data_IF_969853011552
#
_entry.id   IF_969853011552
#
_cell.length_a   1.000
_cell.length_b   1.000
_cell.length_c   1.000
_cell.angle_alpha   90.00
_cell.angle_beta   90.00
_cell.angle_gamma   90.00
#
_symmetry.space_group_name_H-M   'P 1'
#
loop_
_entity.id
_entity.type
_entity.pdbx_description
1 polymer ?
#
# COMPACT_ATOMS: atom_id res chain seq x y z
N UNK A 1 72.18 13.28 54.68
CA UNK A 1 72.47 14.63 54.58
C UNK A 1 71.99 15.60 53.38
N UNK A 2 72.01 16.33 53.99
CA UNK A 2 72.03 18.23 53.84
C UNK A 2 71.65 18.85 52.78
N UNK A 3 70.75 19.37 52.58
CA UNK A 3 70.74 20.51 53.23
C UNK A 3 70.39 21.97 52.31
N UNK A 4 68.99 22.79 52.88
CA UNK A 4 68.89 23.98 52.43
C UNK A 4 68.70 24.55 51.40
N UNK A 5 68.08 25.25 50.93
CA UNK A 5 67.26 26.34 51.97
C UNK A 5 66.80 27.54 51.22
N UNK A 6 64.93 27.69 51.70
CA UNK A 6 65.18 29.60 51.96
C UNK A 6 65.40 30.57 51.10
N UNK A 7 63.99 31.12 50.88
CA UNK A 7 63.47 32.76 50.76
C UNK A 7 62.82 33.13 49.69
N UNK A 8 61.51 33.39 49.46
CA UNK A 8 60.75 34.61 50.26
C UNK A 8 60.56 35.72 48.89
N UNK A 9 59.49 36.10 48.64
CA UNK A 9 59.45 37.29 48.45
C UNK A 9 57.56 37.58 48.19
N UNK A 10 57.01 38.24 48.72
CA UNK A 10 56.41 38.68 48.76
C UNK A 10 55.88 39.49 46.99
N UNK A 11 54.78 39.75 46.56
CA UNK A 11 54.07 40.77 45.86
C UNK A 11 53.19 40.70 45.38
N UNK A 12 52.40 41.96 45.88
CA UNK A 12 51.08 42.47 45.90
C UNK A 12 50.16 42.47 44.54
N UNK A 13 49.25 42.00 43.76
CA UNK A 13 48.70 43.02 42.75
C UNK A 13 47.63 42.31 42.34
N UNK A 14 46.88 43.10 42.71
CA UNK A 14 44.92 43.44 41.81
C UNK A 14 43.87 42.38 41.50
N UNK A 15 43.33 42.22 42.11
CA UNK A 15 42.23 41.43 41.78
C UNK A 15 41.60 42.04 40.20
N UNK A 16 41.74 41.32 38.87
CA UNK A 16 40.56 41.51 37.85
C UNK A 16 39.64 40.34 37.79
N UNK A 17 38.27 41.01 38.01
CA UNK A 17 36.91 40.60 38.14
C UNK A 17 36.73 39.98 36.21
N UNK A 18 36.97 39.25 35.67
CA UNK A 18 36.60 38.90 34.51
C UNK A 18 35.39 38.34 34.57
N UNK A 19 34.18 38.80 33.62
CA UNK A 19 33.09 38.79 33.65
C UNK A 19 33.12 37.83 32.20
N UNK A 20 33.06 36.52 32.44
CA UNK A 20 32.90 35.71 31.66
C UNK A 20 30.93 35.43 30.97
N UNK A 21 31.12 36.32 29.62
CA UNK A 21 29.86 36.30 29.28
C UNK A 21 30.01 34.91 28.35
N UNK A 22 29.16 33.88 29.31
CA UNK A 22 28.67 32.45 28.58
C UNK A 22 27.99 32.30 27.69
N UNK A 23 28.10 32.96 26.60
CA UNK A 23 27.71 32.97 24.72
C UNK A 23 27.14 31.10 24.79
N UNK A 24 25.46 31.45 25.40
CA UNK A 24 24.58 29.94 25.13
C UNK A 24 24.76 30.00 23.49
N UNK A 25 26.07 29.43 22.77
CA UNK A 25 25.56 28.81 21.06
C UNK A 25 24.04 28.04 21.52
N UNK A 26 23.07 28.38 20.92
CA UNK A 26 21.82 27.90 20.57
C UNK A 26 22.28 27.09 19.82
N UNK A 27 22.83 26.22 19.43
CA UNK A 27 22.85 24.78 18.50
C UNK A 27 21.75 25.11 17.72
N UNK A 28 21.89 25.41 16.50
CA UNK A 28 21.02 25.55 15.31
C UNK A 28 21.43 24.24 15.25
N UNK A 29 20.62 23.16 15.03
CA UNK A 29 20.50 21.34 14.56
C UNK A 29 20.57 22.51 13.48
N UNK A 30 21.55 22.18 12.33
CA UNK A 30 21.51 22.48 11.07
C UNK A 30 21.05 20.66 10.83
N UNK A 31 19.40 20.86 10.01
CA UNK A 31 18.98 20.26 8.70
C UNK A 31 19.76 19.90 8.45
N UNK A 32 20.28 18.33 8.48
CA UNK A 32 20.96 17.73 7.24
C UNK A 32 20.34 17.91 5.65
N UNK A 33 21.36 18.82 4.98
CA UNK A 33 20.61 18.70 3.92
C UNK A 33 21.16 18.09 2.78
N UNK A 34 20.58 16.52 3.29
CA UNK A 34 20.69 15.12 2.60
C UNK A 34 19.49 14.14 1.98
N UNK A 35 19.26 14.78 0.97
CA UNK A 35 18.59 13.54 0.41
C UNK A 35 17.80 12.40 1.55
N UNK A 36 17.16 11.97 2.02
CA UNK A 36 16.77 10.59 2.85
C UNK A 36 16.41 9.74 1.90
N UNK A 37 16.60 8.38 2.08
CA UNK A 37 16.47 7.22 1.10
C UNK A 37 15.37 6.46 1.71
N UNK A 38 14.35 6.50 0.89
CA UNK A 38 13.47 5.90 1.73
C UNK A 38 13.42 4.53 1.37
N UNK A 39 13.35 3.26 1.92
CA UNK A 39 13.47 1.88 1.53
C UNK A 39 11.95 1.13 1.42
N UNK A 40 11.44 0.86 0.13
CA UNK A 40 9.94 0.40 0.19
C UNK A 40 9.94 -1.06 -0.30
N UNK A 41 8.99 -1.67 0.28
CA UNK A 41 9.26 -3.20 0.21
C UNK A 41 7.41 -2.73 -1.18
N UNK A 42 7.18 -4.01 -2.66
CA UNK A 42 6.29 -4.10 -2.63
C UNK A 42 5.69 -4.99 -3.19
N UNK A 43 4.54 -5.65 -3.83
CA UNK A 43 4.23 -6.82 -4.18
C UNK A 43 5.28 -7.49 -5.21
N UNK A 44 5.14 -8.57 -4.73
CA UNK A 44 6.37 -9.18 -5.95
C UNK A 44 5.56 -9.93 -7.09
N UNK A 45 4.63 -10.27 -6.64
CA UNK A 45 3.49 -11.45 -8.13
C UNK A 45 2.46 -11.23 -7.97
N UNK A 46 1.70 -9.62 -7.92
CA UNK A 46 0.57 -9.35 -7.92
C UNK A 46 0.24 -8.68 -9.32
N UNK A 47 0.67 -9.10 -10.33
CA UNK A 47 0.42 -8.79 -11.24
C UNK A 47 -1.09 -8.40 -12.25
N UNK A 48 -1.28 -6.62 -12.57
CA UNK A 48 -0.69 -5.92 -12.62
C UNK A 48 -0.78 -4.67 -11.85
N UNK A 49 -0.21 -5.28 -10.59
CA UNK A 49 -0.76 -4.29 -9.18
C UNK A 49 0.81 -3.68 -9.19
N UNK A 50 1.14 -4.73 -8.98
CA UNK A 50 3.24 -4.66 -8.73
C UNK A 50 3.32 -5.71 -8.83
N UNK A 51 4.97 -6.20 -9.26
CA UNK A 51 5.41 -7.41 -9.73
C UNK A 51 6.94 -6.78 -10.17
N UNK A 52 7.76 -7.72 -9.58
CA UNK A 52 9.32 -7.88 -9.60
C UNK A 52 10.19 -8.67 -8.64
N UNK A 53 10.88 -9.36 -9.30
CA UNK A 53 12.61 -9.96 -8.68
C UNK A 53 12.74 -9.15 -7.64
N UNK A 54 13.63 -10.38 -6.31
CA UNK A 54 14.80 -9.12 -6.00
C UNK A 54 15.88 -8.31 -6.53
N UNK A 55 15.97 -6.97 -6.46
CA UNK A 55 17.25 -6.77 -7.28
C UNK A 55 16.50 -6.26 -8.41
N UNK A 56 15.68 -6.11 -8.91
CA UNK A 56 14.73 -5.59 -10.09
C UNK A 56 13.83 -4.55 -9.55
N UNK A 57 13.91 -3.64 -10.58
CA UNK A 57 12.81 -2.40 -10.57
C UNK A 57 11.61 -2.98 -10.33
N UNK A 58 11.00 -2.82 -9.34
CA UNK A 58 9.49 -3.16 -9.32
C UNK A 58 8.69 -2.41 -10.49
N UNK A 59 8.02 -3.28 -10.97
CA UNK A 59 7.03 -2.46 -11.98
C UNK A 59 5.18 -2.73 -11.70
N UNK A 60 4.52 -1.59 -12.21
CA UNK A 60 2.92 -1.89 -12.38
C UNK A 60 2.23 -0.54 -11.50
N UNK A 61 0.88 -0.84 -11.34
CA UNK A 61 0.29 0.65 -10.89
C UNK A 61 0.87 1.08 -9.98
N UNK A 62 1.13 0.72 -8.69
CA UNK A 62 1.53 0.71 -7.15
C UNK A 62 2.80 1.61 -7.22
N UNK A 63 4.01 0.81 -7.59
CA UNK A 63 5.40 1.39 -8.11
C UNK A 63 5.23 2.40 -9.70
N UNK A 64 4.23 2.84 -10.37
CA UNK A 64 4.28 4.09 -10.90
C UNK A 64 3.78 4.88 -9.80
N UNK A 65 3.00 4.69 -9.06
CA UNK A 65 2.22 5.69 -8.55
C UNK A 65 3.49 6.23 -7.11
N UNK A 66 4.47 5.63 -6.74
CA UNK A 66 5.51 5.49 -5.49
C UNK A 66 6.63 6.61 -6.21
N UNK A 67 6.72 6.18 -7.65
CA UNK A 67 7.51 7.22 -8.59
C UNK A 67 7.03 8.05 -8.46
N UNK A 68 5.95 8.54 -8.99
CA UNK A 68 4.89 10.05 -9.26
C UNK A 68 4.45 11.15 -7.25
N UNK A 69 4.80 9.85 -6.47
CA UNK A 69 4.72 10.32 -4.94
C UNK A 69 6.16 11.08 -5.14
N UNK A 70 7.20 10.35 -5.12
CA UNK A 70 9.07 10.08 -5.41
C UNK A 70 9.18 11.97 -5.78
N UNK A 71 8.58 12.08 -7.18
CA UNK A 71 8.25 12.79 -7.99
C UNK A 71 8.41 14.12 -7.60
N UNK A 72 7.28 14.44 -6.27
CA UNK A 72 6.25 15.39 -5.40
C UNK A 72 7.35 15.67 -4.52
N UNK A 73 8.04 14.96 -3.83
CA UNK A 73 9.13 14.91 -2.13
C UNK A 73 10.47 15.16 -2.94
N UNK A 74 11.44 15.92 -3.46
CA UNK A 74 12.61 16.04 -3.94
C UNK A 74 13.50 15.74 -2.54
N UNK A 75 13.20 15.83 -1.12
CA UNK A 75 13.66 15.59 0.12
C UNK A 75 14.11 13.71 0.35
N UNK A 76 13.41 13.18 -0.41
CA UNK A 76 13.03 12.22 -0.60
C UNK A 76 13.78 11.02 -1.92
N UNK A 77 14.64 9.99 -1.65
CA UNK A 77 15.00 9.24 -2.50
C UNK A 77 14.21 7.86 -2.37
N UNK A 78 13.61 7.09 -3.01
CA UNK A 78 12.17 6.03 -3.04
C UNK A 78 13.43 4.96 -3.62
N UNK A 79 13.81 3.83 -2.80
CA UNK A 79 14.11 3.07 -3.48
C UNK A 79 13.21 1.41 -3.28
N UNK A 80 12.64 1.07 -4.09
CA UNK A 80 11.81 -0.07 -4.05
C UNK A 80 12.55 -1.44 -4.68
N UNK A 81 11.78 -2.45 -4.16
CA UNK A 81 12.18 -4.18 -3.98
C UNK A 81 10.80 -4.92 -3.98
N UNK A 82 10.62 -5.54 -4.65
CA UNK A 82 9.84 -6.69 -4.59
C UNK A 82 9.95 -7.74 -3.91
N UNK A 83 9.05 -7.53 -3.17
CA UNK A 83 8.94 -9.18 -1.66
C UNK A 83 7.67 -9.50 -1.11
N UNK A 84 7.74 -10.83 -1.12
CA UNK A 84 6.49 -11.45 -1.09
C UNK A 84 6.05 -10.94 0.20
N UNK A 85 4.82 -11.47 0.69
CA UNK A 85 3.43 -10.27 1.78
C UNK A 85 3.99 -10.38 3.04
N UNK A 86 4.30 -11.67 3.03
CA UNK A 86 4.91 -11.88 5.00
C UNK A 86 6.18 -11.32 4.76
N UNK A 87 6.96 -11.29 4.14
CA UNK A 87 8.51 -10.90 4.29
C UNK A 87 7.97 -8.63 4.05
N UNK A 88 7.31 -8.24 3.19
CA UNK A 88 7.08 -6.56 3.45
C UNK A 88 6.36 -6.46 5.19
N UNK A 89 5.43 -6.76 5.13
CA UNK A 89 5.13 -6.34 7.23
C UNK A 89 6.21 -6.87 7.88
N UNK A 90 6.58 -8.41 8.00
CA UNK A 90 8.08 -8.26 8.53
C UNK A 90 8.87 -7.41 8.96
N UNK A 91 9.09 -7.15 7.70
CA UNK A 91 10.39 -5.85 7.07
C UNK A 91 10.19 -4.69 8.05
N UNK A 92 8.47 -4.21 7.42
CA UNK A 92 8.40 -2.90 7.92
C UNK A 92 8.10 -2.93 9.78
N UNK A 93 7.68 -3.87 10.15
CA UNK A 93 7.61 -3.95 11.57
C UNK A 93 8.95 -4.33 12.32
N UNK A 94 10.31 -4.42 11.65
CA UNK A 94 11.34 -4.58 12.30
C UNK A 94 12.05 -3.05 12.07
N UNK A 95 11.32 -2.48 10.73
CA UNK A 95 12.47 -1.51 10.57
C UNK A 95 13.32 -1.09 9.19
N UNK A 96 13.27 -2.82 8.27
CA UNK A 96 13.99 -2.98 7.48
C UNK A 96 13.10 -2.35 6.27
N UNK A 97 11.90 -2.03 6.42
CA UNK A 97 11.66 -0.78 5.12
C UNK A 97 11.05 -0.11 6.25
N UNK A 98 11.17 1.51 5.52
CA UNK A 98 10.27 2.65 6.10
C UNK A 98 8.93 2.55 5.33
N UNK A 99 8.24 2.14 4.31
CA UNK A 99 6.91 1.71 3.25
C UNK A 99 7.05 0.37 2.95
N UNK A 100 5.46 0.29 2.80
CA UNK A 100 5.20 -0.78 2.26
C UNK A 100 4.13 -1.01 1.43
N UNK A 101 4.23 -1.27 -0.01
CA UNK A 101 2.79 -1.27 -1.18
C UNK A 101 2.55 -2.03 -1.02
N UNK A 102 1.46 -2.88 -1.83
CA UNK A 102 0.59 -4.20 -1.85
C UNK A 102 -0.24 -4.62 -1.81
N UNK A 103 -1.63 -3.72 -2.10
CA UNK A 103 -2.68 -3.60 -2.15
C UNK A 103 -3.75 -3.41 -0.46
N UNK A 104 -2.82 -2.86 0.23
CA UNK A 104 -3.30 -3.49 2.11
C UNK A 104 -4.30 -2.43 1.62
N UNK A 105 -5.65 -3.17 2.90
CA UNK A 105 -6.68 -2.30 3.67
C UNK A 105 -6.14 -1.51 5.08
N UNK A 106 -6.96 -0.82 5.27
CA UNK A 106 -6.83 -0.08 6.05
C UNK A 106 -7.46 -1.41 7.57
N UNK A 107 -7.10 -1.43 8.48
CA UNK A 107 -7.82 -2.43 9.51
C UNK A 107 -6.94 -1.65 11.11
N UNK A 108 -8.24 -2.36 11.83
CA UNK A 108 -7.79 -1.55 13.54
C UNK A 108 -6.20 -2.20 13.62
N UNK A 109 -6.12 -3.76 13.20
CA UNK A 109 -4.48 -4.10 13.54
C UNK A 109 -3.51 -3.33 13.02
N UNK A 110 -3.71 -3.19 11.58
CA UNK A 110 -2.37 -2.19 10.98
C UNK A 110 -2.40 -1.23 11.51
N UNK A 111 -3.34 -0.07 11.86
CA UNK A 111 -3.20 1.07 12.49
C UNK A 111 -2.76 1.00 13.52
N UNK A 112 -2.80 0.57 14.37
CA UNK A 112 -1.98 0.08 15.89
C UNK A 112 -0.79 -0.32 15.77
N UNK A 113 -0.12 -0.66 14.59
CA UNK A 113 1.48 -1.21 14.14
C UNK A 113 1.98 -0.12 13.11
N UNK A 114 1.45 0.35 12.50
CA UNK A 114 1.60 0.98 11.49
C UNK A 114 1.29 2.84 11.17
N UNK A 115 1.98 3.74 10.77
CA UNK A 115 1.59 5.01 10.03
C UNK A 115 0.70 4.56 8.66
N UNK A 116 -0.59 5.03 8.43
CA UNK A 116 -1.26 4.52 7.01
C UNK A 116 -1.87 6.39 6.85
N UNK A 117 -1.10 6.58 5.96
CA UNK A 117 -2.10 7.98 5.23
C UNK A 117 -3.15 8.07 4.96
N UNK A 118 -3.87 8.95 5.31
CA UNK A 118 -5.28 9.45 5.15
C UNK A 118 -6.09 9.11 3.65
N UNK A 119 -5.19 8.97 2.49
CA UNK A 119 -5.65 8.96 1.16
C UNK A 119 -4.80 7.69 0.52
N UNK A 120 -5.96 7.05 -0.22
CA UNK A 120 -5.28 5.83 -0.43
C UNK A 120 -4.76 6.33 -1.69
N UNK A 121 -4.09 4.65 -1.85
CA UNK A 121 -2.94 4.64 -2.99
C UNK A 121 -3.87 4.84 -4.30
N UNK A 122 -5.13 3.85 -3.99
CA UNK A 122 -5.84 3.18 -4.95
C UNK A 122 -7.18 2.71 -4.53
N UNK A 123 -7.89 1.66 -5.10
CA UNK A 123 -9.05 0.73 -4.98
C UNK A 123 -8.75 -0.42 -5.27
N UNK A 124 -8.95 -1.69 -4.54
CA UNK A 124 -9.68 -2.67 -4.67
C UNK A 124 -11.46 -2.87 -5.25
N UNK A 125 -11.59 -3.20 -6.43
CA UNK A 125 -13.38 -3.11 -6.74
C UNK A 125 -13.88 -4.76 -6.60
N UNK A 126 -14.32 -5.20 -5.86
CA UNK A 126 -15.32 -6.09 -5.85
C UNK A 126 -16.27 -6.43 -7.08
N UNK A 127 -16.05 -7.38 -8.11
CA UNK A 127 -16.88 -7.16 -9.18
C UNK A 127 -17.57 -8.95 -9.26
N UNK A 128 -18.61 -8.51 -9.94
CA UNK A 128 -19.43 -10.32 -10.78
C UNK A 128 -18.45 -10.15 -11.48
N UNK A 129 -18.28 -11.21 -12.62
CA UNK A 129 -17.88 -11.87 -13.73
C UNK A 129 -18.75 -12.68 -14.31
N UNK A 130 -19.64 -12.80 -15.25
CA UNK A 130 -20.83 -13.60 -15.78
C UNK A 130 -20.96 -13.41 -16.73
N UNK A 131 -21.58 -15.01 -17.43
CA UNK A 131 -21.41 -14.23 -19.61
C UNK A 131 -22.13 -13.39 -19.73
N UNK A 132 -21.94 -12.37 -20.86
CA UNK A 132 -22.67 -11.16 -21.46
C UNK A 132 -24.34 -11.78 -21.32
N UNK A 133 -25.15 -10.92 -21.01
CA UNK A 133 -26.52 -11.16 -20.96
C UNK A 133 -27.09 -11.84 -20.18
N UNK A 134 -26.00 -12.42 -19.17
CA UNK A 134 -26.97 -13.48 -17.97
C UNK A 134 -27.85 -12.33 -16.92
N UNK A 135 -27.73 -11.28 -16.94
CA UNK A 135 -28.54 -10.49 -16.16
C UNK A 135 -28.29 -10.33 -14.16
N UNK A 136 -26.73 -11.27 -14.15
CA UNK A 136 -26.47 -11.19 -13.20
C UNK A 136 -24.88 -10.08 -12.36
N UNK A 137 -25.83 -8.85 -11.95
CA UNK A 137 -25.35 -7.42 -11.40
C UNK A 137 -25.05 -7.30 -10.17
N UNK A 138 -25.82 -8.03 -9.14
CA UNK A 138 -25.74 -7.67 -7.50
C UNK A 138 -25.51 -8.96 -7.18
N UNK A 139 -25.04 -9.21 -5.84
CA UNK A 139 -24.72 -10.35 -4.96
C UNK A 139 -26.02 -11.07 -4.73
N UNK A 140 -27.24 -10.11 -4.61
CA UNK A 140 -28.72 -11.16 -4.73
C UNK A 140 -29.40 -11.87 -5.63
N UNK A 141 -28.30 -11.65 -6.88
CA UNK A 141 -28.96 -12.42 -8.49
C UNK A 141 -27.54 -13.93 -7.93
N UNK A 142 -27.21 -13.97 -7.18
CA UNK A 142 -25.96 -15.15 -6.91
C UNK A 142 -27.00 -16.40 -6.08
N UNK A 143 -27.85 -15.92 -5.59
CA UNK A 143 -28.95 -17.04 -5.60
C UNK A 143 -29.33 -18.39 -6.31
N UNK A 144 -29.01 -19.36 -6.00
CA UNK A 144 -28.68 -20.77 -6.98
C UNK A 144 -28.35 -20.66 -7.95
N UNK A 145 -26.93 -19.79 -8.34
CA UNK A 145 -26.50 -19.80 -8.80
C UNK A 145 -24.87 -20.79 -8.93
N UNK A 146 -24.25 -21.25 -9.87
CA UNK A 146 -22.84 -22.18 -9.37
C UNK A 146 -21.78 -21.01 -9.55
N UNK A 147 -21.42 -20.33 -8.79
CA UNK A 147 -20.19 -19.70 -8.27
C UNK A 147 -18.71 -20.07 -8.13
N UNK A 148 -18.07 -19.75 -8.88
CA UNK A 148 -16.39 -20.47 -8.91
C UNK A 148 -16.26 -19.96 -7.59
N UNK A 149 -15.31 -21.51 -7.36
CA UNK A 149 -14.58 -21.99 -5.58
C UNK A 149 -13.80 -20.29 -5.61
N UNK A 150 -14.01 -20.38 -3.52
CA UNK A 150 -12.54 -18.77 -3.69
C UNK A 150 -11.47 -19.42 -2.96
N UNK A 151 -11.13 -18.92 -2.63
CA UNK A 151 -9.68 -19.73 -1.87
C UNK A 151 -10.29 -19.62 0.03
N UNK A 152 -10.26 -20.63 0.68
CA UNK A 152 -10.61 -20.60 1.96
C UNK A 152 -9.79 -19.56 2.91
N UNK A 153 -10.69 -18.50 3.92
CA UNK A 153 -10.20 -17.42 4.23
C UNK A 153 -9.98 -16.46 3.94
N UNK A 154 -9.90 -16.67 2.51
CA UNK A 154 -9.33 -15.57 2.08
C UNK A 154 -10.46 -14.17 1.65
N UNK A 155 -9.66 -12.95 1.05
CA UNK A 155 -10.72 -12.08 1.21
C UNK A 155 -11.97 -11.83 0.69
N UNK A 156 -12.11 -12.28 -0.82
CA UNK A 156 -13.32 -12.84 -1.35
C UNK A 156 -14.11 -13.62 -0.15
N UNK A 157 -14.16 -14.68 0.23
CA UNK A 157 -14.57 -15.80 1.26
C UNK A 157 -15.23 -14.99 2.25
N UNK A 158 -14.53 -13.92 2.90
CA UNK A 158 -14.74 -12.94 3.72
C UNK A 158 -15.82 -12.20 3.95
N UNK A 159 -15.28 -11.50 2.11
CA UNK A 159 -16.84 -10.79 1.78
C UNK A 159 -17.56 -11.33 1.90
N UNK A 160 -18.39 -12.15 1.02
CA UNK A 160 -19.15 -12.77 0.62
C UNK A 160 -19.81 -14.12 1.58
N UNK A 161 -19.16 -13.96 2.95
CA UNK A 161 -19.52 -14.46 4.26
C UNK A 161 -20.55 -13.67 5.01
N UNK A 162 -19.78 -12.37 4.84
CA UNK A 162 -19.92 -11.18 5.62
C UNK A 162 -21.49 -10.72 5.38
N UNK A 163 -21.65 -10.71 3.61
CA UNK A 163 -22.39 -10.19 2.98
C UNK A 163 -23.69 -11.20 3.55
N UNK A 164 -23.75 -12.66 3.32
CA UNK A 164 -25.05 -13.37 3.45
C UNK A 164 -25.23 -13.37 5.03
N UNK A 165 -24.11 -12.74 6.18
CA UNK A 165 -24.90 -12.55 7.66
C UNK A 165 -25.60 -11.37 7.36
N UNK A 166 -25.70 -10.27 6.86
CA UNK A 166 -26.24 -9.04 6.86
C UNK A 166 -27.28 -9.35 5.74
N UNK A 167 -27.28 -10.04 5.16
CA UNK A 167 -28.52 -10.44 3.81
C UNK A 167 -28.98 -11.75 4.23
N UNK A 168 -29.55 -12.13 5.38
CA UNK A 168 -30.13 -13.88 5.60
C UNK A 168 -31.07 -14.32 5.11
N UNK A 169 -31.92 -13.62 4.02
CA UNK A 169 -33.11 -13.90 3.53
C UNK A 169 -32.32 -14.28 1.94
N UNK A 170 -31.32 -13.96 1.78
CA UNK A 170 -30.58 -14.59 0.60
C UNK A 170 -29.59 -15.33 0.32
N UNK A 171 -29.64 -16.49 -0.06
CA UNK A 171 -28.69 -17.75 0.39
C UNK A 171 -27.95 -18.25 -0.86
N UNK A 172 -26.42 -17.52 -1.17
CA UNK A 172 -25.85 -17.65 -1.66
C UNK A 172 -25.17 -18.65 -1.41
N UNK A 173 -24.90 -19.89 -2.14
CA UNK A 173 -24.09 -20.92 -1.93
C UNK A 173 -22.31 -20.38 -2.20
N UNK A 174 -21.11 -20.74 -1.34
CA UNK A 174 -20.22 -20.23 -1.62
C UNK A 174 -19.32 -21.18 -0.97
N UNK A 175 -18.72 -21.98 -2.54
CA UNK A 175 -17.74 -22.90 -1.80
C UNK A 175 -16.10 -22.49 -1.87
N UNK A 176 -15.64 -23.19 -1.23
CA UNK A 176 -14.26 -22.98 -0.49
C UNK A 176 -13.44 -24.19 -1.28
N UNK A 177 -11.94 -23.53 -1.87
CA UNK A 177 -11.01 -24.10 -2.16
C UNK A 177 -10.12 -24.03 -1.90
N UNK A 178 -9.21 -25.02 -1.49
CA UNK A 178 -7.53 -24.88 -1.53
C UNK A 178 -6.38 -24.42 -2.81
N UNK A 179 -7.66 -25.02 -3.39
CA UNK A 179 -6.92 -25.43 -5.08
C UNK A 179 -6.99 -24.44 -5.64
N UNK A 180 -5.45 -23.43 -5.94
CA UNK A 180 -5.04 -22.12 -6.71
C UNK A 180 -5.63 -22.33 -8.07
N UNK A 181 -6.87 -22.08 -8.76
CA UNK A 181 -7.25 -22.09 -10.29
C UNK A 181 -6.48 -20.36 -10.62
N UNK A 182 -5.74 -20.25 -11.68
CA UNK A 182 -5.83 -18.92 -12.04
C UNK A 182 -6.82 -18.12 -12.68
N UNK A 183 -6.97 -17.03 -12.05
CA UNK A 183 -8.11 -16.15 -12.50
C UNK A 183 -8.65 -15.95 -14.20
N UNK A 184 -7.16 -16.19 -15.33
CA UNK A 184 -7.96 -16.30 -16.53
C UNK A 184 -8.66 -17.49 -16.83
N UNK A 185 -8.50 -18.65 -16.13
CA UNK A 185 -8.28 -19.61 -16.55
C UNK A 185 -10.53 -20.07 -15.80
N UNK A 186 -10.47 -19.50 -14.59
CA UNK A 186 -12.12 -18.97 -13.95
C UNK A 186 -12.99 -18.27 -14.86
N UNK A 187 -12.28 -17.01 -15.76
CA UNK A 187 -12.64 -16.44 -16.95
C UNK A 187 -13.56 -17.36 -17.52
N UNK A 188 -12.62 -18.35 -17.90
CA UNK A 188 -12.93 -19.26 -19.36
C UNK A 188 -14.79 -20.16 -18.72
N UNK A 189 -14.31 -20.67 -17.52
CA UNK A 189 -14.75 -21.36 -16.75
C UNK A 189 -16.32 -21.06 -17.04
N UNK A 190 -16.43 -19.56 -16.66
CA UNK A 190 -17.35 -18.71 -16.59
C UNK A 190 -17.93 -19.10 -18.03
N UNK A 191 -17.53 -18.59 -18.80
CA UNK A 191 -17.55 -18.46 -20.38
C UNK A 191 -18.19 -19.49 -21.18
N UNK A 192 -17.68 -21.03 -20.42
CA UNK A 192 -18.19 -22.17 -20.91
C UNK A 192 -19.36 -22.91 -20.28
N UNK A 193 -19.67 -22.09 -18.70
CA UNK A 193 -20.61 -22.47 -18.26
C UNK A 193 -20.88 -23.22 -17.60
N UNK A 194 -19.12 -23.84 -17.31
CA UNK A 194 -19.38 -25.00 -16.04
C UNK A 194 -19.77 -23.84 -14.76
N UNK A 195 -19.55 -22.86 -14.35
CA UNK A 195 -20.24 -21.81 -13.63
C UNK A 195 -20.62 -20.42 -13.87
N UNK A 196 -21.55 -19.75 -13.27
CA UNK A 196 -22.77 -18.82 -14.03
C UNK A 196 -21.94 -17.36 -13.24
N UNK A 197 -20.94 -17.25 -12.60
CA UNK A 197 -20.41 -16.24 -11.89
C UNK A 197 -19.22 -16.54 -11.36
N UNK A 198 -18.30 -16.07 -11.52
CA UNK A 198 -16.88 -15.53 -10.90
C UNK A 198 -16.86 -13.80 -10.04
N UNK A 199 -16.61 -14.00 -8.35
CA UNK A 199 -16.52 -12.98 -7.72
C UNK A 199 -14.74 -12.10 -7.33
N UNK A 200 -14.70 -11.50 -7.88
CA UNK A 200 -12.83 -10.72 -7.74
C UNK A 200 -13.20 -9.90 -7.56
N UNK A 201 -12.04 -9.21 -6.93
CA UNK A 201 -11.04 -7.65 -6.83
C UNK A 201 -11.19 -7.60 -8.01
N UNK A 202 -11.06 -6.41 -8.69
CA UNK A 202 -10.79 -5.57 -10.38
C UNK A 202 -9.37 -5.07 -10.41
N UNK A 203 -8.51 -5.33 -9.89
CA UNK A 203 -7.22 -4.97 -9.61
C UNK A 203 -5.89 -6.10 -9.96
N UNK A 204 -6.67 -7.71 -10.98
CA UNK A 204 -5.94 -8.14 -11.25
C UNK A 204 -5.61 -8.32 -12.76
N UNK A 205 -6.49 -7.69 -13.61
CA UNK A 205 -6.13 -7.55 -14.98
C UNK A 205 -7.17 -8.25 -15.43
N UNK A 206 -8.19 -8.41 -15.35
CA UNK A 206 -9.80 -9.17 -15.72
C UNK A 206 -10.05 -8.48 -17.23
N UNK A 207 -10.50 -7.40 -16.94
CA UNK A 207 -10.46 -6.60 -18.45
C UNK A 207 -9.44 -6.64 -19.44
N UNK A 208 -8.56 -6.67 -19.08
CA UNK A 208 -7.30 -7.03 -20.13
C UNK A 208 -7.63 -8.22 -20.59
N UNK A 209 -7.73 -9.32 -19.52
CA UNK A 209 -8.04 -10.92 -20.15
C UNK A 209 -9.05 -11.05 -21.07
N UNK A 210 -10.27 -10.45 -20.66
CA UNK A 210 -11.19 -10.47 -21.29
C UNK A 210 -11.34 -9.54 -22.82
N UNK A 211 -10.70 -8.84 -22.82
CA UNK A 211 -10.64 -8.37 -24.14
C UNK A 211 -9.63 -8.84 -24.98
N UNK A 212 -8.70 -9.26 -24.15
CA UNK A 212 -7.51 -9.76 -25.31
C UNK A 212 -7.75 -11.52 -26.12
N UNK A 213 -8.43 -11.96 -24.99
CA UNK A 213 -9.18 -13.46 -25.46
C UNK A 213 -10.49 -13.21 -25.63
N UNK A 214 -11.21 -12.25 -26.11
CA UNK A 214 -12.48 -12.15 -26.66
C UNK A 214 -13.72 -12.73 -25.53
N UNK A 215 -13.34 -13.15 -24.71
CA UNK A 215 -14.47 -13.51 -23.74
C UNK A 215 -16.00 -12.92 -23.46
N UNK A 216 -16.87 -13.99 -23.61
CA UNK A 216 -18.10 -13.77 -24.00
C UNK A 216 -18.61 -13.31 -22.07
N UNK A 217 -17.42 -12.65 -21.66
CA UNK A 217 -17.91 -12.70 -20.29
C UNK A 217 -17.99 -10.98 -20.44
N UNK A 218 -18.64 -10.42 -18.77
CA UNK A 218 -19.25 -9.40 -18.60
C UNK A 218 -18.72 -8.87 -17.27
N UNK A 219 -17.95 -7.80 -16.65
CA UNK A 219 -18.41 -7.65 -15.19
C UNK A 219 -19.40 -6.58 -14.65
N UNK A 220 -20.05 -6.69 -13.75
CA UNK A 220 -20.70 -6.08 -12.92
C UNK A 220 -20.44 -4.58 -12.43
N UNK A 221 -21.02 -3.57 -12.13
CA UNK A 221 -20.46 -2.48 -11.24
C UNK A 221 -20.06 -3.12 -10.01
N UNK A 222 -19.13 -2.43 -9.79
CA UNK A 222 -18.71 -3.34 -8.01
C UNK A 222 -20.12 -3.43 -6.92
N UNK A 223 -19.87 -4.35 -7.03
CA UNK A 223 -20.74 -4.97 -5.66
C UNK A 223 -20.12 -4.81 -4.12
N UNK A 224 -18.53 -4.62 -3.88
CA UNK A 224 -17.58 -3.44 -2.95
C UNK A 224 -16.58 -3.01 -3.46
N UNK A 225 -16.23 -1.97 -2.61
CA UNK A 225 -15.15 -1.00 -2.87
C UNK A 225 -14.42 -0.97 -1.47
N UNK A 226 -12.94 -1.29 -1.87
CA UNK A 226 -12.14 -1.27 -0.48
C UNK A 226 -10.65 0.06 -1.16
N UNK A 227 -10.75 0.61 -0.61
CA UNK A 227 -9.58 1.54 -0.53
C UNK A 227 -8.39 0.85 -0.34
N UNK A 228 -7.15 0.64 -0.79
CA UNK A 228 -5.71 0.43 -0.36
C UNK A 228 -4.57 1.47 -0.12
N UNK A 229 -3.96 1.30 0.91
CA UNK A 229 -3.15 2.41 1.40
C UNK A 229 -1.93 1.80 1.25
N UNK A 230 -0.62 2.73 1.72
CA UNK A 230 0.90 2.21 2.03
C UNK A 230 0.65 2.61 3.33
N UNK A 231 1.37 0.96 3.67
CA UNK A 231 2.04 1.35 5.70
C UNK A 231 3.31 1.82 5.27
N UNK A 232 3.11 2.52 6.81
CA UNK A 232 4.59 3.03 7.27
C UNK A 232 5.02 2.46 8.25
N UNK A 233 6.55 2.52 8.30
CA UNK A 233 7.18 2.17 9.51
C UNK A 233 7.11 2.71 10.58
N UNK A 234 6.31 2.41 12.11
CA UNK A 234 5.57 3.38 12.93
C UNK A 234 7.17 3.79 13.40
N UNK A 235 7.62 4.82 13.27
CA UNK A 235 8.89 5.89 14.25
C UNK A 235 8.62 6.92 14.02
N UNK A 236 9.01 7.89 15.24
CA UNK A 236 9.49 9.77 14.82
C UNK A 236 10.06 10.09 13.86
N UNK A 237 10.93 9.19 13.10
CA UNK A 237 11.43 9.87 11.91
C UNK A 237 10.21 9.38 10.63
N UNK A 238 9.95 8.87 10.47
CA UNK A 238 8.61 8.55 9.52
C UNK A 238 7.11 9.14 9.45
N UNK A 239 7.36 10.05 10.62
CA UNK A 239 5.66 10.69 10.92
C UNK A 239 5.56 11.82 9.90
N UNK A 240 6.57 12.65 10.26
CA UNK A 240 6.97 13.60 8.44
C UNK A 240 6.69 12.96 7.16
N UNK A 241 7.45 11.73 7.32
CA UNK A 241 6.99 10.99 5.75
C UNK A 241 5.86 10.45 5.10
N UNK A 242 5.11 10.54 6.57
CA UNK A 242 3.45 9.39 6.38
C UNK A 242 2.94 11.41 6.12
N UNK A 243 2.90 12.28 6.54
CA UNK A 243 2.08 13.51 6.43
C UNK A 243 2.56 13.71 4.87
N UNK A 244 3.62 13.65 3.99
CA UNK A 244 4.50 14.47 3.01
C UNK A 244 3.86 13.15 1.66
N UNK A 245 3.77 11.85 2.34
CA UNK A 245 3.16 10.85 0.89
C UNK A 245 1.77 11.42 1.07
N UNK A 246 0.76 11.67 2.28
CA UNK A 246 -1.16 11.23 2.31
C UNK A 246 -1.32 13.04 1.50
N UNK A 247 -0.42 14.59 1.57
CA UNK A 247 -0.47 15.50 0.69
C UNK A 247 0.13 15.01 -0.94
N UNK A 248 1.03 14.41 -0.93
CA UNK A 248 1.16 13.58 -2.26
C UNK A 248 0.46 13.19 -3.19
N UNK A 249 0.02 12.09 -2.13
CA UNK A 249 -1.50 11.23 -2.60
C UNK A 249 -2.71 12.35 -3.15
N UNK A 250 -3.41 13.19 -2.52
CA UNK A 250 -4.09 14.15 -2.46
C UNK A 250 -4.04 15.16 -3.80
N UNK A 251 -3.05 15.34 -3.93
CA UNK A 251 -2.18 16.61 -5.01
C UNK A 251 -2.13 15.47 -6.64
N UNK A 252 -1.88 14.16 -6.17
CA UNK A 252 -2.05 13.31 -7.37
C UNK A 252 -3.35 12.71 -7.71
N UNK A 253 -4.31 12.70 -7.02
CA UNK A 253 -5.31 12.58 -7.25
C UNK A 253 -6.36 13.39 -8.08
N UNK A 254 -6.15 14.46 -7.48
CA UNK A 254 -6.57 16.44 -7.64
C UNK A 254 -6.19 16.58 -9.20
N UNK A 255 -4.65 16.24 -9.70
CA UNK A 255 -4.65 16.28 -10.74
C UNK A 255 -4.08 15.32 -11.54
N UNK A 256 -5.36 14.57 -11.68
CA UNK A 256 -5.86 13.56 -12.36
C UNK A 256 -3.97 12.17 -12.84
N UNK A 257 -3.29 12.51 -12.15
CA UNK A 257 -2.03 11.34 -12.05
C UNK A 257 -2.69 9.99 -11.74
N UNK A 258 -3.27 10.20 -10.56
CA UNK A 258 -3.63 8.70 -10.15
C UNK A 258 -4.49 7.56 -11.34
N UNK A 259 -6.15 8.65 -12.37
CA UNK A 259 -6.13 8.20 -12.83
C UNK A 259 -5.76 7.88 -14.33
N UNK A 260 -5.06 8.33 -14.42
CA UNK A 260 -4.16 8.33 -15.86
C UNK A 260 -3.46 6.98 -15.40
N UNK A 261 -2.50 6.81 -14.55
CA UNK A 261 -1.86 5.47 -13.98
C UNK A 261 -3.33 4.46 -14.17
N UNK A 262 -4.10 4.56 -13.40
CA UNK A 262 -5.36 2.98 -13.81
C UNK A 262 -5.71 2.81 -14.68
N UNK A 263 -5.42 3.86 -15.55
CA UNK A 263 -6.34 3.73 -17.02
C UNK A 263 -5.29 2.74 -17.39
N UNK A 264 -3.85 3.36 -17.28
CA UNK A 264 -2.57 2.33 -18.10
C UNK A 264 -3.02 0.92 -17.75
N UNK A 265 -3.03 0.22 -16.28
CA UNK A 265 -2.68 -0.95 -15.58
C UNK A 265 -3.63 -1.45 -16.03
N UNK A 266 -4.67 -0.89 -15.32
CA UNK A 266 -6.36 -1.72 -15.45
C UNK A 266 -6.80 -1.62 -16.26
N UNK A 267 -6.96 -0.60 -17.16
CA UNK A 267 -8.08 -0.34 -18.62
C UNK A 267 -9.32 0.37 -17.70
N UNK A 268 -8.99 0.76 -16.52
CA UNK A 268 -10.52 1.58 -15.64
C UNK A 268 -9.91 2.59 -15.10
N UNK A 269 -10.38 3.72 -14.51
CA UNK A 269 -10.58 4.79 -13.60
C UNK A 269 -11.12 4.13 -12.08
N UNK A 270 -9.78 3.09 -11.32
CA UNK A 270 -10.67 2.55 -10.11
C UNK A 270 -10.58 3.36 -8.78
N UNK A 271 -9.70 4.40 -9.10
CA UNK A 271 -9.77 5.97 -8.44
C UNK A 271 -11.10 6.99 -8.24
N UNK A 272 -11.76 6.51 -9.51
CA UNK A 272 -13.09 7.30 -9.28
C UNK A 272 -14.06 6.99 -8.19
N UNK A 273 -13.53 5.63 -7.64
CA UNK A 273 -14.63 5.06 -6.63
C UNK A 273 -13.51 5.14 -5.28
N UNK A 274 -12.54 6.09 -4.91
CA UNK A 274 -11.51 6.55 -3.56
C UNK A 274 -12.48 6.84 -3.26
N UNK A 275 -13.02 6.97 -1.58
CA UNK A 275 -13.21 7.59 -0.69
C UNK A 275 -12.55 8.87 0.19
#
# INVERSE_FOLDING_TARGET
>A
MTSSSLLSRRGFGLAVAGFSIALAAAGVSHAQDGVRTVKIATAAESKPLSWGAIGVEPQGYEPDVLKAINAKLPQYKFEMEGAADIAQETGLATGKYDMASGGYYRAPAREKQFLIPEAPIGASLIKIYSRKGSGINEMKDLVGKKIVPVTAGGGIYKFATAWQEQNPDYKIEITASSAGIPYPDRLKEVENGKYDALVLPSNLGEQTVIDQQKLNVEASEPVAINDTFVLIHRSQENEALSKDVDKALKELKADGTLAKLSQKWFGEDITAYMK
#
